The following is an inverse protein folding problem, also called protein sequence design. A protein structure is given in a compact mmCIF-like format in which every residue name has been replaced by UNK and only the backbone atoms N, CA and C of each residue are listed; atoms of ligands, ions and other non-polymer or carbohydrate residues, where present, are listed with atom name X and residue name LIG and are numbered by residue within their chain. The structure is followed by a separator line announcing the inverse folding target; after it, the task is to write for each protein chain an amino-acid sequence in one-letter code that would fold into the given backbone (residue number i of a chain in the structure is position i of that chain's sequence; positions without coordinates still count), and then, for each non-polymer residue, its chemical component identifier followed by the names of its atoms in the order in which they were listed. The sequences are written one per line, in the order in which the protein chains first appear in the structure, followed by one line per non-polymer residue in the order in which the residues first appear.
data_IF_467638159196
#
_entry.id   IF_467638159196
#
_cell.length_a   1.000
_cell.length_b   1.000
_cell.length_c   1.000
_cell.angle_alpha   90.00
_cell.angle_beta   90.00
_cell.angle_gamma   90.00
#
_symmetry.space_group_name_H-M   'P 1'
#
loop_
_entity.id
_entity.type
_entity.pdbx_description
1 polymer ?
#
# COMPACT_ATOMS: atom_id res chain seq x y z
N UNK A 1 -5.93 19.49 -0.80
CA UNK A 1 -5.78 20.17 0.45
C UNK A 1 -4.61 19.33 1.30
N UNK A 2 -5.03 18.46 1.45
CA UNK A 2 -4.68 17.53 2.66
C UNK A 2 -3.06 17.11 2.18
N UNK A 3 -2.68 16.79 1.10
CA UNK A 3 -1.34 16.32 0.92
C UNK A 3 -0.37 17.62 0.79
N UNK A 4 -0.72 18.70 0.50
CA UNK A 4 -0.21 20.23 0.89
C UNK A 4 0.11 20.31 2.29
N UNK A 5 -0.66 19.76 3.32
CA UNK A 5 -0.23 20.32 4.66
C UNK A 5 0.46 19.17 4.75
N UNK A 6 0.81 18.03 4.49
CA UNK A 6 1.61 16.96 4.72
C UNK A 6 2.87 17.22 4.45
N UNK A 7 2.93 17.65 3.61
CA UNK A 7 4.40 18.04 2.69
C UNK A 7 4.97 19.19 3.36
N UNK A 8 4.14 20.31 4.29
CA UNK A 8 4.85 21.62 4.72
C UNK A 8 5.43 20.92 5.87
N UNK A 9 5.24 19.70 6.52
CA UNK A 9 5.41 19.17 7.81
C UNK A 9 7.09 18.61 7.30
N UNK A 10 7.28 17.63 6.02
CA UNK A 10 8.55 17.39 5.88
C UNK A 10 9.55 18.25 5.34
N UNK A 11 9.51 19.72 4.79
CA UNK A 11 10.39 20.88 4.16
C UNK A 11 10.55 21.29 5.44
N UNK A 12 9.88 21.02 6.74
CA UNK A 12 10.28 21.71 8.02
C UNK A 12 11.82 21.40 8.79
N UNK A 13 12.14 20.45 8.72
CA UNK A 13 13.29 19.42 8.70
C UNK A 13 14.60 20.14 8.22
N UNK A 14 15.57 20.71 8.31
CA UNK A 14 16.82 21.48 7.46
C UNK A 14 18.09 19.92 6.76
N UNK A 15 18.87 20.72 6.03
CA UNK A 15 19.09 19.83 4.76
C UNK A 15 20.30 18.99 5.46
N UNK A 16 20.31 17.48 5.08
CA UNK A 16 21.39 16.83 5.19
C UNK A 16 21.15 15.50 4.32
N UNK A 17 21.78 15.19 3.22
CA UNK A 17 21.62 14.32 2.42
C UNK A 17 21.05 12.49 2.86
N UNK A 18 21.90 12.26 3.81
CA UNK A 18 22.08 11.08 4.63
C UNK A 18 20.29 11.02 5.46
N UNK A 19 19.83 11.90 6.10
CA UNK A 19 18.84 12.29 6.80
C UNK A 19 17.30 12.43 5.68
N UNK A 20 17.75 12.36 4.44
CA UNK A 20 16.33 12.33 3.57
C UNK A 20 15.53 11.29 3.12
N UNK A 21 16.34 9.80 4.00
CA UNK A 21 15.47 8.67 3.19
C UNK A 21 15.15 8.74 5.07
N UNK A 22 15.97 8.33 5.81
CA UNK A 22 15.15 8.34 7.27
C UNK A 22 13.86 9.13 7.71
N UNK A 23 14.00 10.87 7.54
CA UNK A 23 12.54 11.29 7.00
C UNK A 23 11.46 10.91 6.35
N UNK A 24 11.93 10.76 5.01
CA UNK A 24 10.56 9.96 4.42
C UNK A 24 10.12 8.52 4.82
N UNK A 25 10.83 7.73 5.34
CA UNK A 25 11.08 6.36 6.10
C UNK A 25 10.01 6.61 7.25
N UNK A 26 10.32 7.86 8.54
CA UNK A 26 10.06 8.15 9.56
C UNK A 26 8.44 8.91 8.99
N UNK A 27 7.98 9.50 7.69
CA UNK A 27 6.96 10.16 7.46
C UNK A 27 6.32 9.06 7.40
N UNK A 28 6.71 8.45 6.23
CA UNK A 28 5.68 6.64 5.86
C UNK A 28 5.33 6.55 7.43
N UNK A 29 6.14 5.45 8.07
CA UNK A 29 5.71 4.94 9.18
C UNK A 29 4.48 5.72 9.92
N UNK A 30 5.06 6.99 10.22
CA UNK A 30 4.03 8.17 11.21
C UNK A 30 2.57 7.95 10.46
N UNK A 31 2.35 8.51 8.98
CA UNK A 31 1.20 8.61 7.94
C UNK A 31 0.60 6.96 8.40
N UNK A 32 1.37 6.07 7.95
CA UNK A 32 0.78 4.38 8.02
C UNK A 32 -0.10 4.27 9.59
N UNK A 33 0.84 4.69 10.58
CA UNK A 33 0.24 4.69 11.97
C UNK A 33 -0.91 5.39 12.24
N UNK A 34 -1.08 6.41 11.69
CA UNK A 34 -1.89 7.53 11.62
C UNK A 34 -3.16 6.78 10.79
N UNK A 35 -2.87 6.33 9.63
CA UNK A 35 -4.05 6.14 8.38
C UNK A 35 -4.63 4.32 9.24
N UNK A 36 -3.27 3.68 9.89
CA UNK A 36 -4.13 2.90 10.68
C UNK A 36 -4.81 2.19 11.62
N UNK A 37 -4.57 3.88 12.41
CA UNK A 37 -5.83 4.56 13.68
C UNK A 37 -7.36 4.78 12.98
N UNK A 38 -7.25 5.62 12.12
CA UNK A 38 -8.60 5.15 11.50
C UNK A 38 -9.20 4.53 10.56
N UNK A 39 -8.25 4.30 9.88
CA UNK A 39 -9.23 2.66 9.55
C UNK A 39 -9.62 1.50 10.38
N UNK A 40 -9.56 1.56 11.75
CA UNK A 40 -9.74 0.56 12.82
C UNK A 40 -8.51 -0.58 12.72
N UNK A 41 -7.81 -0.36 12.27
CA UNK A 41 -6.58 -1.34 12.09
C UNK A 41 -5.95 -1.50 13.43
N UNK A 42 -5.89 -0.03 13.94
CA UNK A 42 -5.47 -0.05 15.80
C UNK A 42 -6.92 0.65 16.77
N UNK A 43 -7.05 0.06 17.64
CA UNK A 43 -8.36 0.64 18.78
C UNK A 43 -8.53 2.09 18.36
N UNK A 44 -9.39 2.77 18.22
CA UNK A 44 -10.06 4.25 17.32
C UNK A 44 -9.14 5.37 18.19
N UNK A 45 -8.15 5.94 17.67
CA UNK A 45 -7.64 7.52 18.19
C UNK A 45 -6.65 7.06 19.31
N UNK A 46 -6.30 5.00 19.89
CA UNK A 46 -5.16 5.10 20.86
C UNK A 46 -4.05 6.10 20.07
N UNK A 47 -3.37 5.43 19.22
CA UNK A 47 -2.25 6.23 18.37
C UNK A 47 -1.95 7.60 18.53
N UNK A 48 -3.44 8.49 18.19
CA UNK A 48 -3.19 10.28 18.26
C UNK A 48 -3.08 10.65 20.14
N UNK A 49 -4.04 9.63 20.68
CA UNK A 49 -4.35 10.30 22.44
C UNK A 49 -2.99 9.80 22.89
N UNK A 50 -2.38 8.91 22.52
CA UNK A 50 -1.16 7.89 22.78
C UNK A 50 0.43 9.39 22.94
N UNK A 51 -0.09 10.21 21.70
CA UNK A 51 0.66 11.36 20.84
C UNK A 51 0.57 12.42 21.89
N UNK A 52 -0.88 12.81 21.91
CA UNK A 52 -1.59 13.78 22.29
C UNK A 52 -0.77 13.57 24.00
N UNK A 53 -1.21 12.99 24.59
CA UNK A 53 -0.82 12.96 26.23
C UNK A 53 0.69 12.67 26.68
N UNK A 54 1.64 12.21 26.03
CA UNK A 54 2.87 11.66 26.46
C UNK A 54 4.07 12.15 26.03
N UNK A 55 3.01 13.12 24.66
CA UNK A 55 4.72 14.34 24.16
C UNK A 55 4.49 15.79 24.56
N UNK A 56 5.32 16.32 25.48
CA UNK A 56 5.47 17.39 25.41
C UNK A 56 5.04 18.46 24.46
N UNK A 57 3.90 19.19 24.99
CA UNK A 57 3.33 20.48 24.18
C UNK A 57 4.34 21.27 23.41
N UNK A 58 5.52 21.33 24.05
CA UNK A 58 6.93 22.13 23.16
C UNK A 58 7.79 21.06 22.35
N UNK A 59 7.23 19.22 21.99
CA UNK A 59 7.67 18.33 20.91
C UNK A 59 9.11 17.73 21.41
N UNK A 60 9.68 18.38 22.76
CA UNK A 60 10.93 17.97 22.71
C UNK A 60 11.26 16.41 23.11
N UNK A 61 10.39 15.42 23.63
CA UNK A 61 10.35 14.30 23.26
C UNK A 61 9.45 13.09 22.38
N UNK A 62 8.88 14.17 21.41
CA UNK A 62 7.90 13.65 20.05
C UNK A 62 8.31 12.50 19.41
N UNK A 63 9.64 12.52 19.04
CA UNK A 63 10.66 11.72 18.82
C UNK A 63 11.08 10.27 19.71
N UNK A 64 10.82 10.66 20.58
CA UNK A 64 11.15 9.26 22.08
C UNK A 64 9.58 8.44 21.61
N UNK A 65 8.56 9.17 21.91
CA UNK A 65 6.79 8.67 22.24
C UNK A 65 6.97 7.74 20.74
N UNK A 66 7.17 8.37 19.99
CA UNK A 66 7.10 8.02 18.32
C UNK A 66 7.86 6.19 18.06
N UNK A 67 9.13 6.79 18.89
CA UNK A 67 10.14 5.21 18.43
C UNK A 67 9.32 4.55 19.55
N UNK A 68 9.07 4.57 20.76
CA UNK A 68 8.94 3.27 21.68
C UNK A 68 7.04 3.14 21.21
N UNK A 69 6.18 3.65 20.09
CA UNK A 69 5.01 3.43 19.63
C UNK A 69 5.47 1.94 18.24
N UNK A 70 6.72 2.82 17.81
CA UNK A 70 7.23 1.79 16.73
C UNK A 70 7.72 0.52 17.25
N UNK A 71 8.44 0.78 18.25
CA UNK A 71 9.34 -0.35 18.92
C UNK A 71 8.14 -1.54 19.40
N UNK A 72 6.71 -1.05 20.13
CA UNK A 72 5.96 -1.74 20.50
C UNK A 72 5.34 -2.28 19.82
N UNK A 73 5.00 -1.63 18.26
CA UNK A 73 3.88 -2.25 17.09
C UNK A 73 5.26 -3.55 16.68
N UNK A 74 6.53 -2.97 16.62
CA UNK A 74 7.44 -4.06 16.31
C UNK A 74 7.71 -5.07 17.03
N UNK A 75 7.23 -5.10 18.18
CA UNK A 75 7.43 -6.38 19.17
C UNK A 75 6.09 -6.95 19.38
N UNK A 76 6.67 -8.46 18.91
CA UNK A 76 5.59 -9.52 19.23
C UNK A 76 4.82 -9.37 20.20
N UNK A 77 3.24 -10.06 20.21
CA UNK A 77 2.19 -9.51 21.81
C UNK A 77 2.66 -10.54 22.83
N UNK A 78 3.63 -11.59 22.69
CA UNK A 78 3.96 -12.35 23.98
C UNK A 78 4.34 -11.65 25.19
N UNK A 79 4.19 -12.40 26.02
CA UNK A 79 4.21 -11.35 27.37
C UNK A 79 5.79 -11.94 27.81
N UNK A 80 6.23 -12.97 27.20
CA UNK A 80 8.17 -12.81 27.71
C UNK A 80 8.90 -12.09 26.71
N UNK A 81 8.23 -11.97 25.41
CA UNK A 81 9.15 -11.00 24.71
C UNK A 81 8.75 -9.67 24.47
N UNK A 82 7.63 -8.97 25.00
CA UNK A 82 7.54 -7.95 25.63
C UNK A 82 7.75 -7.55 26.83
N UNK A 83 8.17 -8.30 28.15
CA UNK A 83 8.75 -8.13 28.97
C UNK A 83 9.99 -8.18 28.85
N UNK A 84 10.84 -8.99 27.66
CA UNK A 84 12.14 -8.42 27.58
C UNK A 84 12.79 -7.23 26.37
N UNK A 85 11.73 -6.71 25.83
CA UNK A 85 11.82 -5.61 25.30
C UNK A 85 11.69 -4.45 26.47
N UNK A 86 11.07 -4.35 27.26
CA UNK A 86 11.03 -3.12 28.73
C UNK A 86 10.44 -2.33 27.74
N UNK A 87 9.15 -2.34 27.47
CA UNK A 87 8.43 -1.43 26.69
C UNK A 87 7.67 -0.74 27.82
N UNK A 88 7.15 0.50 27.33
CA UNK A 88 6.79 1.36 28.43
C UNK A 88 5.65 0.96 28.61
N UNK A 89 4.74 1.27 29.98
CA UNK A 89 3.49 0.28 29.96
C UNK A 89 2.20 1.02 29.44
N UNK A 90 2.26 2.22 29.14
CA UNK A 90 1.12 3.15 28.18
C UNK A 90 1.54 2.40 26.55
N UNK A 91 3.02 1.76 26.13
CA UNK A 91 2.68 1.49 25.09
C UNK A 91 2.25 0.03 24.64
N UNK A 92 1.91 -0.41 25.78
CA UNK A 92 1.63 -2.07 25.76
C UNK A 92 0.33 -2.37 25.14
N UNK A 93 -0.46 -1.41 25.01
CA UNK A 93 -1.65 -1.42 24.41
C UNK A 93 -1.90 -1.68 22.98
N UNK A 94 -0.24 -1.69 22.80
CA UNK A 94 -0.41 -1.62 20.85
C UNK A 94 -0.56 -2.65 20.63
N UNK A 95 -1.11 -3.17 19.72
CA UNK A 95 -0.87 -4.46 18.70
C UNK A 95 0.29 -4.69 17.88
N UNK A 96 0.69 -6.17 18.00
CA UNK A 96 2.13 -6.57 17.05
C UNK A 96 1.32 -6.42 15.47
N UNK A 97 2.50 -5.90 14.93
CA UNK A 97 2.17 -5.29 13.39
C UNK A 97 2.63 -5.70 12.37
N UNK A 98 4.16 -5.91 13.07
CA UNK A 98 5.29 -6.01 11.74
C UNK A 98 5.31 -6.81 10.58
N UNK A 99 5.74 -6.52 9.61
CA UNK A 99 5.94 -7.69 8.06
C UNK A 99 6.58 -6.54 7.41
N UNK A 100 7.86 -6.31 7.92
CA UNK A 100 8.69 -5.13 7.26
C UNK A 100 8.27 -3.42 7.31
N UNK A 101 7.24 -3.32 7.86
CA UNK A 101 7.18 -2.03 7.93
C UNK A 101 7.91 -1.24 8.59
N UNK A 102 7.21 -1.72 10.40
CA UNK A 102 8.58 -0.92 11.45
C UNK A 102 9.93 -1.63 11.65
N UNK A 103 10.78 -0.71 11.33
CA UNK A 103 12.65 -1.35 11.60
C UNK A 103 12.27 -1.87 13.41
N UNK A 104 13.77 -2.69 13.52
CA UNK A 104 13.55 -2.69 14.94
C UNK A 104 14.28 -1.33 15.90
N UNK A 105 14.83 -0.85 15.02
CA UNK A 105 15.38 0.37 15.60
C UNK A 105 15.33 1.18 14.27
N UNK A 106 14.99 2.25 14.29
CA UNK A 106 14.95 3.40 13.76
C UNK A 106 14.85 4.68 14.52
N UNK A 107 15.92 5.79 13.97
CA UNK A 107 16.29 6.97 14.22
C UNK A 107 14.54 7.98 13.64
N UNK A 108 13.66 8.31 15.13
CA UNK A 108 12.54 9.16 14.91
C UNK A 108 13.49 10.62 14.39
N UNK A 109 12.73 11.32 13.32
CA UNK A 109 13.39 12.30 13.20
C UNK A 109 12.71 13.36 14.46
N UNK A 110 13.55 14.18 15.06
CA UNK A 110 13.51 15.74 15.94
C UNK A 110 12.45 16.48 15.24
N UNK A 111 10.95 16.20 15.94
CA UNK A 111 9.59 17.32 15.72
C UNK A 111 9.82 19.08 16.32
N UNK A 112 9.78 19.92 15.43
CA UNK A 112 9.23 21.04 15.94
C UNK A 112 7.84 21.28 16.65
N UNK A 113 7.58 22.02 17.25
CA UNK A 113 6.08 22.22 17.90
C UNK A 113 5.06 22.22 16.71
N UNK A 114 5.69 22.78 15.04
CA UNK A 114 4.56 23.21 14.32
C UNK A 114 4.75 21.50 13.41
N UNK A 115 6.35 20.56 13.69
CA UNK A 115 5.86 19.71 12.97
C UNK A 115 5.07 18.74 13.77
N UNK A 116 4.32 18.81 14.86
CA UNK A 116 3.86 18.51 15.96
C UNK A 116 2.54 18.26 16.07
N UNK A 117 2.22 19.78 15.62
CA UNK A 117 1.01 20.20 15.31
C UNK A 117 -0.06 19.31 13.93
N UNK A 118 1.27 19.21 13.00
CA UNK A 118 0.42 18.80 11.37
C UNK A 118 0.76 17.46 12.05
N UNK A 119 1.53 16.34 12.94
CA UNK A 119 1.32 15.44 13.03
C UNK A 119 -0.37 14.91 13.66
N UNK A 120 -0.41 15.43 14.91
CA UNK A 120 -1.39 15.38 15.28
C UNK A 120 -2.95 15.62 14.59
N UNK A 121 -2.64 16.87 13.81
CA UNK A 121 -3.91 17.62 12.49
C UNK A 121 -4.06 16.38 11.47
N UNK A 122 -2.81 15.71 11.16
CA UNK A 122 -3.03 14.34 10.03
C UNK A 122 -3.70 12.98 10.85
N UNK A 123 -3.89 13.67 12.08
CA UNK A 123 -4.03 11.94 12.99
C UNK A 123 -5.38 12.30 13.51
N UNK A 124 -6.24 13.11 13.47
CA UNK A 124 -7.24 13.79 13.28
C UNK A 124 -8.30 13.41 12.28
N UNK A 125 -7.84 13.28 10.68
CA UNK A 125 -8.21 13.22 9.47
C UNK A 125 -9.00 11.92 9.49
N UNK A 126 -10.03 11.71 8.49
CA UNK A 126 -10.94 10.38 8.38
C UNK A 126 -9.75 9.58 7.60
N UNK A 127 -9.32 8.80 7.94
CA UNK A 127 -8.30 8.02 7.01
C UNK A 127 -9.26 6.55 6.50
N UNK A 128 -10.48 6.18 6.98
CA UNK A 128 -11.48 5.10 6.55
C UNK A 128 -11.18 4.77 4.96
N UNK A 129 -11.31 5.87 4.39
CA UNK A 129 -11.67 5.59 2.66
C UNK A 129 -10.50 6.21 1.90
N UNK A 130 -9.40 5.88 2.38
CA UNK A 130 -8.22 6.05 1.42
C UNK A 130 -8.61 6.02 -0.24
N UNK A 131 -8.50 7.03 -0.86
CA UNK A 131 -8.36 6.64 -2.19
C UNK A 131 -6.71 6.43 -2.77
N UNK A 132 -6.20 5.86 -3.50
CA UNK A 132 -4.89 6.36 -4.17
C UNK A 132 -4.43 7.34 -4.52
N UNK A 133 -5.41 8.30 -5.07
CA UNK A 133 -4.44 9.82 -5.64
C UNK A 133 -4.03 10.52 -4.40
N UNK A 134 -4.25 9.81 -3.28
CA UNK A 134 -3.79 10.84 -1.76
C UNK A 134 -2.29 10.46 -1.69
N UNK A 135 -1.67 8.95 -2.26
CA UNK A 135 -0.24 8.62 -2.15
C UNK A 135 0.22 8.88 -3.40
N UNK A 136 -0.12 8.77 -4.40
CA UNK A 136 0.06 9.85 -5.35
C UNK A 136 0.73 10.96 -5.30
N UNK A 137 -0.32 12.07 -4.74
CA UNK A 137 -0.04 13.26 -4.12
C UNK A 137 0.96 13.29 -3.19
N UNK A 138 0.56 12.76 -2.00
CA UNK A 138 1.92 12.93 -1.61
C UNK A 138 3.87 12.44 -1.76
N UNK A 139 3.64 11.39 -2.00
CA UNK A 139 4.80 11.37 -3.01
C UNK A 139 5.44 12.48 -3.72
N UNK A 140 4.46 13.16 -4.74
CA UNK A 140 4.88 13.94 -5.46
C UNK A 140 5.42 15.30 -4.80
N UNK A 141 4.41 15.42 -3.30
CA UNK A 141 4.71 16.39 -2.56
C UNK A 141 6.10 16.62 -1.66
N UNK A 142 6.64 15.27 -1.68
CA UNK A 142 8.68 15.09 -1.27
C UNK A 142 8.82 15.20 -1.81
N UNK A 143 8.78 14.96 -2.98
CA UNK A 143 9.89 15.31 -4.15
C UNK A 143 10.14 16.84 -4.57
N UNK A 144 11.80 17.07 -4.79
CA UNK A 144 12.17 17.94 -4.96
C UNK A 144 11.64 18.56 -6.77
N UNK A 145 11.65 19.97 -6.88
CA UNK A 145 11.01 20.11 -8.17
C UNK A 145 11.94 19.86 -9.35
N UNK A 146 13.12 19.78 -8.86
CA UNK A 146 14.31 19.01 -10.01
C UNK A 146 13.83 17.71 -10.16
N UNK A 147 13.57 16.89 -9.58
CA UNK A 147 13.77 15.23 -9.70
C UNK A 147 12.56 14.72 -10.44
N UNK A 148 10.62 16.21 -10.11
CA UNK A 148 9.85 15.38 -10.51
C UNK A 148 10.23 15.92 -12.35
N UNK A 149 11.13 17.20 -12.65
CA UNK A 149 10.89 16.88 -14.22
C UNK A 149 11.84 15.42 -14.86
N UNK A 150 13.07 15.16 -14.10
CA UNK A 150 13.92 14.37 -14.39
C UNK A 150 13.38 12.65 -14.79
N UNK A 151 12.69 12.44 -13.59
CA UNK A 151 11.87 11.26 -12.95
C UNK A 151 10.59 10.93 -14.04
N UNK A 152 9.87 12.00 -14.29
CA UNK A 152 8.53 12.00 -14.98
C UNK A 152 7.49 11.45 -14.09
N UNK A 153 7.59 12.13 -12.87
CA UNK A 153 6.86 11.75 -11.20
C UNK A 153 5.68 12.67 -11.07
N UNK A 154 4.82 12.30 -11.91
CA UNK A 154 3.86 12.63 -12.26
C UNK A 154 2.80 11.08 -12.12
N UNK A 155 1.82 11.18 -10.51
CA UNK A 155 1.09 10.44 -10.43
C UNK A 155 -0.13 10.12 -11.85
N UNK A 156 -0.66 9.24 -12.21
CA UNK A 156 -1.45 8.70 -12.93
C UNK A 156 -2.82 9.10 -12.11
N UNK A 157 -3.93 9.28 -12.64
CA UNK A 157 -5.32 9.65 -11.84
C UNK A 157 -5.95 8.42 -11.84
N UNK A 158 -6.91 7.98 -11.40
CA UNK A 158 -7.98 6.74 -11.52
C UNK A 158 -8.47 7.14 -12.94
N UNK A 159 -9.34 7.90 -13.58
CA UNK A 159 -9.65 7.91 -14.67
C UNK A 159 -8.56 7.67 -15.56
N UNK A 160 -7.72 7.81 -15.88
CA UNK A 160 -6.53 7.61 -16.95
C UNK A 160 -6.01 5.96 -16.23
N UNK A 161 -6.04 5.66 -15.10
CA UNK A 161 -5.63 3.85 -14.98
C UNK A 161 -6.75 3.24 -15.89
N UNK A 162 -7.76 3.75 -15.05
CA UNK A 162 -9.55 2.83 -15.64
C UNK A 162 -9.26 2.33 -17.38
N UNK A 163 -8.77 3.84 -17.73
CA UNK A 163 -8.92 3.92 -19.46
C UNK A 163 -8.02 2.72 -20.25
N UNK A 164 -6.82 2.19 -19.41
CA UNK A 164 -5.81 1.53 -19.30
C UNK A 164 -6.45 -0.35 -19.50
N UNK A 165 -7.00 -0.14 -17.88
CA UNK A 165 -7.19 -1.19 -17.50
C UNK A 165 -8.55 -2.01 -17.71
N UNK A 166 -9.40 -1.40 -17.91
CA UNK A 166 -10.64 -1.42 -18.88
C UNK A 166 -10.83 -2.24 -20.49
N UNK A 167 -9.87 -2.16 -21.11
CA UNK A 167 -9.91 -2.65 -22.19
C UNK A 167 -8.57 -3.24 -22.28
N UNK A 168 -7.70 -3.38 -21.14
CA UNK A 168 -6.65 -4.01 -21.05
C UNK A 168 -7.19 -5.69 -20.66
N UNK A 169 -8.05 -5.90 -19.56
CA UNK A 169 -8.50 -7.05 -19.12
C UNK A 169 -10.23 -6.67 -17.79
N UNK A 170 -10.19 -5.60 -17.41
CA UNK A 170 -11.32 -5.47 -16.60
C UNK A 170 -13.05 -5.66 -17.33
N UNK A 171 -12.77 -5.36 -18.72
CA UNK A 171 -14.35 -5.35 -18.99
C UNK A 171 -14.29 -6.85 -19.92
N UNK A 172 -13.56 -7.64 -19.90
CA UNK A 172 -13.78 -8.73 -19.85
C UNK A 172 -13.99 -9.96 -18.84
N UNK A 173 -14.06 -9.32 -17.86
CA UNK A 173 -13.90 -9.82 -16.34
C UNK A 173 -15.61 -9.65 -16.09
N UNK A 174 -15.95 -8.53 -16.03
CA UNK A 174 -17.25 -7.71 -15.94
C UNK A 174 -18.18 -8.61 -17.02
N UNK A 175 -17.91 -8.19 -18.58
CA UNK A 175 -18.66 -9.58 -19.46
C UNK A 175 -19.08 -11.05 -19.16
N UNK A 176 -17.94 -11.59 -18.63
CA UNK A 176 -17.89 -12.97 -18.44
C UNK A 176 -18.88 -12.72 -17.18
N UNK A 177 -18.75 -11.79 -15.88
CA UNK A 177 -19.47 -11.93 -15.14
C UNK A 177 -21.22 -11.25 -15.54
N UNK A 178 -21.80 -10.52 -16.28
CA UNK A 178 -22.90 -10.45 -17.00
C UNK A 178 -23.59 -11.82 -17.45
N UNK A 179 -22.76 -12.37 -18.46
CA UNK A 179 -22.85 -13.62 -19.61
C UNK A 179 -23.23 -14.50 -18.19
N UNK A 180 -22.13 -14.82 -16.89
CA UNK A 180 -22.54 -15.69 -15.91
C UNK A 180 -24.06 -15.59 -15.28
N UNK A 181 -24.92 -14.54 -15.13
CA UNK A 181 -26.19 -14.49 -14.72
C UNK A 181 -26.57 -14.71 -13.36
N UNK A 182 -27.02 -16.07 -13.08
CA UNK A 182 -27.31 -16.38 -11.56
C UNK A 182 -26.85 -18.07 -12.03
N UNK A 183 -25.90 -18.14 -12.87
CA UNK A 183 -25.22 -19.93 -13.11
C UNK A 183 -23.88 -19.90 -12.13
N UNK A 184 -24.38 -20.81 -11.18
CA UNK A 184 -23.48 -20.81 -10.08
C UNK A 184 -22.22 -21.36 -10.20
N UNK A 185 -22.05 -22.02 -11.00
CA UNK A 185 -20.77 -22.54 -11.98
C UNK A 185 -19.96 -21.61 -12.51
N UNK A 186 -20.60 -21.26 -13.65
CA UNK A 186 -20.31 -19.91 -14.21
C UNK A 186 -18.83 -18.86 -13.41
N UNK A 187 -20.29 -18.53 -11.93
CA UNK A 187 -19.52 -17.91 -10.98
C UNK A 187 -18.28 -18.11 -11.00
N UNK A 188 -18.62 -19.64 -10.12
CA UNK A 188 -17.29 -20.22 -9.40
C UNK A 188 -16.16 -19.58 -10.04
N UNK A 189 -16.25 -20.50 -11.61
CA UNK A 189 -14.90 -20.31 -12.67
C UNK A 189 -14.39 -19.20 -12.53
N UNK A 190 -14.99 -17.88 -12.79
CA UNK A 190 -14.82 -16.77 -12.88
C UNK A 190 -14.12 -16.28 -11.54
N UNK A 191 -14.92 -16.77 -10.43
CA UNK A 191 -13.82 -16.79 -9.01
C UNK A 191 -12.37 -17.19 -9.41
N UNK A 192 -12.72 -18.56 -9.62
CA UNK A 192 -11.46 -19.28 -9.83
C UNK A 192 -10.10 -18.61 -10.45
N UNK A 193 -10.74 -18.24 -11.87
CA UNK A 193 -10.17 -17.36 -12.76
C UNK A 193 -9.22 -16.09 -12.08
N UNK A 194 -10.21 -15.05 -11.24
CA UNK A 194 -9.63 -14.09 -10.42
C UNK A 194 -8.67 -14.20 -9.35
N UNK A 195 -8.64 -15.50 -9.23
CA UNK A 195 -7.44 -16.01 -8.07
C UNK A 195 -6.13 -16.67 -9.05
N UNK A 196 -6.31 -16.70 -10.18
CA UNK A 196 -4.88 -17.04 -11.10
C UNK A 196 -4.13 -15.70 -12.18
N UNK A 197 -5.25 -14.51 -11.77
CA UNK A 197 -4.58 -13.19 -12.48
C UNK A 197 -3.34 -12.62 -11.57
N UNK A 198 -2.10 -12.14 -12.88
CA UNK A 198 -0.99 -11.55 -12.10
C UNK A 198 -1.02 -10.64 -12.93
N UNK A 199 -0.83 -9.42 -12.15
CA UNK A 199 -0.39 -7.88 -11.99
C UNK A 199 0.66 -7.34 -12.24
N UNK A 200 1.35 -7.25 -13.35
CA UNK A 200 2.94 -6.74 -13.15
C UNK A 200 3.02 -5.34 -13.73
N UNK A 201 3.70 -4.45 -13.09
CA UNK A 201 3.75 -2.63 -13.35
C UNK A 201 5.33 -2.47 -12.81
N UNK A 202 6.45 -2.64 -13.98
CA UNK A 202 7.95 -1.88 -13.92
C UNK A 202 8.60 -1.04 -13.81
N UNK A 203 7.29 0.06 -13.54
CA UNK A 203 7.58 1.12 -12.87
C UNK A 203 6.42 1.63 -12.11
N UNK A 204 6.17 0.89 -11.12
CA UNK A 204 5.13 1.12 -10.67
C UNK A 204 4.63 2.55 -9.12
N UNK A 205 6.11 3.21 -9.38
CA UNK A 205 5.95 4.36 -8.36
C UNK A 205 5.32 3.94 -6.99
N UNK A 206 3.75 4.79 -6.61
CA UNK A 206 3.20 4.74 -5.72
C UNK A 206 2.47 3.20 -5.08
N UNK A 207 2.32 2.61 -6.43
CA UNK A 207 1.38 1.08 -7.08
C UNK A 207 0.48 1.66 -7.13
N UNK A 208 -0.44 2.88 -7.89
CA UNK A 208 -1.60 3.03 -8.32
C UNK A 208 -2.05 1.99 -9.06
N UNK A 209 -1.58 1.64 -10.28
CA UNK A 209 -1.95 0.97 -11.32
C UNK A 209 -2.15 -0.86 -10.28
N UNK A 210 -1.62 -0.61 -9.73
CA UNK A 210 -1.76 -2.12 -8.87
C UNK A 210 -3.10 -2.41 -8.61
N UNK A 211 -2.93 -1.17 -7.23
CA UNK A 211 -3.78 -0.70 -6.39
C UNK A 211 -5.41 -0.80 -7.09
N UNK A 212 -5.45 0.15 -8.50
CA UNK A 212 -6.66 -0.08 -8.60
C UNK A 212 -7.20 -1.61 -9.33
N UNK A 213 -6.27 -2.16 -10.10
CA UNK A 213 -6.35 -3.33 -10.41
C UNK A 213 -7.04 -4.07 -9.21
N UNK A 214 -6.50 -4.00 -8.30
CA UNK A 214 -6.43 -5.04 -7.43
C UNK A 214 -7.95 -4.62 -6.63
N UNK A 215 -8.17 -3.81 -6.50
CA UNK A 215 -9.68 -3.00 -6.14
C UNK A 215 -10.93 -3.21 -6.88
N UNK A 216 -10.36 -3.27 -8.48
CA UNK A 216 -11.83 -3.83 -9.14
C UNK A 216 -11.68 -4.57 -9.22
N UNK A 217 -10.76 -5.71 -9.36
CA UNK A 217 -10.92 -7.31 -9.20
C UNK A 217 -11.39 -7.84 -7.65
N UNK A 218 -11.25 -6.99 -6.70
CA UNK A 218 -12.03 -7.29 -5.70
C UNK A 218 -13.49 -7.65 -5.44
N UNK A 219 -13.94 -6.21 -6.57
CA UNK A 219 -15.29 -5.46 -6.79
C UNK A 219 -16.15 -6.87 -7.23
N UNK A 220 -15.62 -7.44 -8.55
CA UNK A 220 -16.27 -8.31 -9.28
C UNK A 220 -16.02 -9.30 -8.53
N UNK A 221 -15.37 -10.23 -7.46
CA UNK A 221 -15.00 -10.57 -6.76
C UNK A 221 -16.26 -10.77 -5.49
N UNK A 222 -16.64 -9.67 -4.93
CA UNK A 222 -17.70 -9.20 -4.09
C UNK A 222 -18.92 -9.52 -4.70
N UNK A 223 -19.13 -9.39 -5.95
CA UNK A 223 -20.50 -9.41 -6.69
C UNK A 223 -20.30 -10.77 -6.75
N UNK A 224 -19.39 -12.04 -6.90
CA UNK A 224 -19.88 -13.32 -7.28
C UNK A 224 -20.18 -13.62 -6.13
N UNK A 225 -19.63 -13.02 -4.90
CA UNK A 225 -19.64 -13.73 -3.61
C UNK A 225 -21.31 -13.80 -2.91
N UNK A 226 -21.41 -12.32 -3.26
CA UNK A 226 -22.82 -11.90 -2.79
C UNK A 226 -23.97 -12.72 -3.51
N UNK A 227 -23.82 -13.21 -5.00
CA UNK A 227 -24.55 -14.12 -5.92
C UNK A 227 -24.77 -15.15 -5.44
N UNK A 228 -23.76 -16.04 -5.19
CA UNK A 228 -23.06 -17.44 -4.81
C UNK A 228 -23.71 -17.81 -3.48
N UNK A 229 -23.22 -16.83 -2.45
CA UNK A 229 -23.48 -17.15 -0.62
C UNK A 229 -22.31 -17.61 -0.45
N UNK A 230 -21.51 -17.86 -1.41
CA UNK A 230 -19.69 -18.68 -1.10
C UNK A 230 -19.26 -17.51 0.38
N UNK A 231 -18.25 -18.50 0.85
CA UNK A 231 -17.22 -17.90 1.95
C UNK A 231 -16.27 -16.59 1.14
N UNK A 232 -16.83 -15.84 2.23
CA UNK A 232 -16.39 -14.53 1.85
C UNK A 232 -14.95 -14.18 2.12
N UNK A 233 -14.17 -15.55 2.37
CA UNK A 233 -12.51 -14.78 2.41
C UNK A 233 -12.19 -14.95 0.66
N UNK A 234 -11.45 -13.73 0.50
CA UNK A 234 -10.84 -13.36 -0.70
C UNK A 234 -10.08 -14.43 -1.41
N UNK A 235 -9.96 -15.09 -2.47
CA UNK A 235 -9.36 -15.75 -3.30
C UNK A 235 -8.55 -15.38 -4.10
N UNK A 236 -8.48 -13.42 -4.05
CA UNK A 236 -7.13 -12.94 -4.70
C UNK A 236 -5.96 -12.11 -4.22
N UNK A 237 -4.57 -13.14 -4.11
CA UNK A 237 -3.78 -12.98 -3.48
C UNK A 237 -3.25 -11.77 -3.85
N UNK A 238 -2.64 -10.96 -2.47
CA UNK A 238 -1.49 -9.84 -2.62
C UNK A 238 -0.31 -9.85 -3.60
N UNK A 239 0.10 -11.29 -3.03
CA UNK A 239 1.38 -12.31 -3.86
C UNK A 239 1.20 -12.10 -5.39
N UNK A 240 0.15 -11.83 -6.37
CA UNK A 240 -0.29 -11.90 -7.65
C UNK A 240 0.38 -10.64 -8.41
N UNK A 241 0.49 -9.33 -7.39
CA UNK A 241 0.85 -8.34 -7.50
C UNK A 241 2.32 -7.75 -7.61
N UNK A 242 3.13 -7.95 -8.60
CA UNK A 242 3.96 -7.38 -8.82
C UNK A 242 4.67 -5.70 -9.31
N UNK A 243 5.59 -5.18 -8.95
CA UNK A 243 6.19 -4.24 -9.17
C UNK A 243 7.60 -3.98 -9.09
N UNK A 244 8.31 -3.26 -9.93
CA UNK A 244 9.81 -2.58 -9.74
C UNK A 244 9.44 -0.97 -9.76
N UNK A 245 10.77 -0.52 -8.52
CA UNK A 245 10.81 1.34 -8.67
C UNK A 245 11.76 1.21 -7.87
N UNK A 246 12.15 2.29 -8.71
CA UNK A 246 14.06 2.54 -8.49
C UNK A 246 13.80 3.33 -7.23
N UNK A 247 13.35 3.84 -6.62
CA UNK A 247 12.98 4.92 -5.52
C UNK A 247 12.30 3.98 -4.16
N UNK A 248 13.16 3.28 -3.37
CA UNK A 248 12.57 3.21 -2.33
C UNK A 248 11.91 3.49 -1.35
N UNK A 249 11.58 4.53 -1.12
CA UNK A 249 10.66 5.41 -0.60
C UNK A 249 9.01 4.95 -1.36
N UNK A 250 9.14 4.87 -2.66
CA UNK A 250 8.08 4.65 -3.39
C UNK A 250 7.31 3.51 -3.72
N UNK A 251 8.47 2.32 -3.66
CA UNK A 251 8.46 1.26 -3.39
C UNK A 251 7.62 0.54 -2.26
N UNK A 252 7.91 1.45 -0.71
CA UNK A 252 7.50 1.34 0.31
C UNK A 252 5.90 1.94 0.32
N UNK A 253 5.61 2.27 -0.05
CA UNK A 253 4.37 3.39 -0.06
C UNK A 253 3.55 2.53 -0.96
N UNK A 254 4.35 1.98 -2.17
CA UNK A 254 3.40 0.87 -3.08
C UNK A 254 2.75 -0.33 -2.35
N UNK A 255 3.94 -0.89 -0.90
CA UNK A 255 3.22 -2.00 -0.40
C UNK A 255 2.24 -1.45 0.62
N UNK A 256 2.30 -0.44 0.91
CA UNK A 256 1.34 0.19 2.19
C UNK A 256 -0.01 -0.07 1.27
N UNK A 257 -0.11 0.72 0.13
CA UNK A 257 -1.05 0.96 -0.25
C UNK A 257 -1.75 -0.07 -1.12
N UNK A 258 -1.10 -1.39 -1.14
CA UNK A 258 -1.86 -2.64 -1.45
C UNK A 258 -2.73 -3.17 -0.56
N UNK A 259 -1.86 -3.22 1.11
CA UNK A 259 -1.95 -3.74 1.90
C UNK A 259 -3.65 -3.18 2.48
N UNK A 260 -3.53 -1.64 2.59
CA UNK A 260 -4.79 -1.10 2.88
C UNK A 260 -5.90 -1.47 1.97
N UNK A 261 -5.83 -1.31 1.05
CA UNK A 261 -6.67 -2.00 -0.16
C UNK A 261 -7.10 -3.26 0.15
N UNK A 262 -6.49 -3.80 0.54
CA UNK A 262 -6.81 -5.63 0.98
C UNK A 262 -7.48 -4.84 2.17
N UNK A 263 -7.43 -4.36 3.25
CA UNK A 263 -8.07 -4.16 4.03
C UNK A 263 -9.40 -3.50 3.93
N UNK A 264 -9.05 -2.75 3.30
CA UNK A 264 -10.70 -1.61 2.58
C UNK A 264 -11.50 -2.75 2.13
N UNK A 265 -10.88 -3.75 1.44
CA UNK A 265 -11.59 -4.46 0.13
C UNK A 265 -12.43 -5.46 1.34
N UNK A 266 -11.55 -6.06 2.31
CA UNK A 266 -12.14 -6.99 3.46
C UNK A 266 -13.20 -6.22 3.99
N UNK A 267 -13.13 -5.24 4.76
CA UNK A 267 -14.19 -4.36 5.36
C UNK A 267 -15.39 -4.37 4.68
N UNK A 268 -15.49 -4.28 3.33
CA UNK A 268 -16.63 -4.24 2.90
C UNK A 268 -17.17 -5.72 2.67
N UNK A 269 -16.43 -6.98 2.54
CA UNK A 269 -17.03 -8.06 2.28
C UNK A 269 -17.42 -8.96 3.92
N UNK A 270 -16.56 -9.11 4.49
CA UNK A 270 -16.68 -9.29 6.14
C UNK A 270 -16.29 -7.78 7.31
N UNK A 271 -16.71 -8.18 8.00
CA UNK A 271 -16.66 -7.36 9.33
C UNK A 271 -15.17 -6.75 9.57
N UNK A 272 -15.71 -5.59 10.00
CA UNK A 272 -14.25 -4.58 10.37
C UNK A 272 -13.09 -5.53 11.36
N UNK A 273 -14.00 -5.88 12.57
CA UNK A 273 -13.35 -6.72 13.39
C UNK A 273 -12.52 -8.32 12.79
N UNK A 274 -13.26 -9.00 12.33
CA UNK A 274 -12.64 -10.07 11.09
C UNK A 274 -11.60 -9.51 10.30
N UNK A 275 -11.90 -8.35 9.36
CA UNK A 275 -10.75 -7.73 8.11
C UNK A 275 -9.84 -7.77 9.21
N UNK A 276 -9.40 -6.77 10.43
CA UNK A 276 -8.29 -6.69 11.07
C UNK A 276 -7.65 -8.29 11.99
N UNK A 277 -8.27 -9.11 12.21
CA UNK A 277 -7.43 -10.13 12.19
C UNK A 277 -6.94 -10.58 11.04
N UNK A 278 -7.77 -10.57 10.02
CA UNK A 278 -6.97 -11.32 8.83
C UNK A 278 -5.55 -10.54 8.25
N UNK A 279 -5.67 -8.85 8.60
CA UNK A 279 -4.30 -8.50 7.93
C UNK A 279 -3.37 -8.34 9.43
N UNK A 280 -3.30 -8.43 10.45
CA UNK A 280 -2.49 -8.62 11.87
C UNK A 280 -2.12 -10.01 12.06
N UNK A 281 -0.93 -9.79 12.18
CA UNK A 281 0.58 -9.34 11.69
C UNK A 281 0.78 -8.99 10.34
N UNK A 282 0.75 -8.16 9.83
CA UNK A 282 1.34 -7.40 8.51
C UNK A 282 1.99 -8.45 7.78
N UNK A 283 1.77 -9.50 7.06
CA UNK A 283 2.74 -10.41 6.12
C UNK A 283 2.81 -9.23 4.93
N UNK A 284 4.71 -9.98 4.45
CA UNK A 284 5.14 -9.42 3.27
C UNK A 284 3.84 -9.43 1.95
N UNK A 285 3.82 -8.23 1.53
CA UNK A 285 2.91 -7.96 0.92
C UNK A 285 3.19 -7.17 -0.33
N UNK A 286 3.02 -7.79 -1.76
CA UNK A 286 2.88 -7.85 -2.89
C UNK A 286 4.41 -7.67 -3.35
N UNK A 287 4.66 -8.10 -4.10
CA UNK A 287 5.80 -8.68 -5.28
C UNK A 287 7.11 -7.02 -5.51
N UNK A 288 6.80 -6.14 -4.87
CA UNK A 288 7.51 -5.28 -5.12
C UNK A 288 9.10 -4.78 -4.78
N UNK A 289 9.79 -4.69 -5.91
CA UNK A 289 11.00 -4.68 -5.63
C UNK A 289 11.43 -3.47 -6.01
N UNK A 290 12.47 -3.42 -5.27
CA UNK A 290 13.36 -2.13 -5.45
C UNK A 290 14.46 -2.30 -6.76
N UNK A 291 14.71 -1.27 -7.81
CA UNK A 291 15.61 -1.85 -8.36
C UNK A 291 15.31 -1.10 -9.95
N UNK A 292 16.73 -0.83 -10.89
CA UNK A 292 16.39 -0.13 -11.97
C UNK A 292 15.54 -1.42 -12.55
N UNK A 293 14.63 -1.16 -13.70
CA UNK A 293 13.85 -2.03 -14.45
C UNK A 293 14.42 -2.51 -15.45
N UNK A 294 15.16 -1.60 -16.08
CA UNK A 294 16.05 -1.44 -17.14
C UNK A 294 17.50 -2.28 -17.21
N UNK A 295 17.29 -2.83 -16.19
CA UNK A 295 18.67 -3.80 -16.08
C UNK A 295 18.12 -4.83 -15.27
N UNK A 296 17.00 -4.95 -14.41
CA UNK A 296 16.60 -6.39 -13.85
C UNK A 296 16.17 -6.85 -14.74
N UNK A 297 16.53 -8.31 -14.47
CA UNK A 297 15.49 -9.36 -15.54
C UNK A 297 13.88 -10.01 -15.04
N UNK A 298 13.20 -9.45 -16.15
CA UNK A 298 11.85 -9.35 -15.49
C UNK A 298 10.99 -11.12 -15.49
N UNK A 299 11.52 -11.82 -15.45
CA UNK A 299 11.04 -13.03 -15.48
C UNK A 299 11.87 -13.28 -13.60
N UNK A 300 12.89 -13.11 -13.22
CA UNK A 300 13.36 -13.13 -11.86
C UNK A 300 12.45 -12.61 -10.97
N UNK A 301 11.52 -11.37 -11.40
CA UNK A 301 10.75 -10.59 -10.53
C UNK A 301 9.42 -11.47 -10.78
N UNK A 302 9.30 -11.12 -12.13
CA UNK A 302 7.96 -12.20 -12.14
C UNK A 302 7.59 -13.86 -12.91
N UNK A 303 8.19 -14.51 -11.78
CA UNK A 303 8.41 -15.58 -12.72
C UNK A 303 7.01 -16.17 -13.76
N UNK A 304 7.77 -16.73 -14.49
CA UNK A 304 6.32 -17.60 -15.38
C UNK A 304 6.03 -18.76 -14.55
N UNK A 305 4.71 -18.92 -14.33
CA UNK A 305 4.04 -20.08 -13.98
C UNK A 305 3.34 -20.76 -15.19
N UNK A 306 3.46 -22.58 -14.55
CA UNK A 306 3.32 -23.17 -15.48
C UNK A 306 1.88 -24.03 -14.86
N UNK A 307 1.16 -24.38 -15.77
CA UNK A 307 0.51 -23.55 -16.92
C UNK A 307 0.71 -22.39 -17.12
N UNK A 308 0.29 -21.59 -18.07
CA UNK A 308 1.00 -20.54 -18.81
C UNK A 308 -0.33 -19.79 -18.34
N UNK A 309 -0.35 -18.65 -17.30
CA UNK A 309 -1.45 -18.52 -16.50
C UNK A 309 -1.66 -16.91 -17.09
N UNK A 310 -2.64 -16.47 -17.51
CA UNK A 310 -2.97 -15.40 -18.65
C UNK A 310 -2.01 -14.07 -17.68
N UNK A 311 -0.96 -13.88 -17.70
CA UNK A 311 -0.28 -12.80 -17.73
C UNK A 311 -0.42 -11.93 -18.49
N UNK A 312 -1.02 -11.06 -17.70
CA UNK A 312 -1.36 -9.60 -18.54
C UNK A 312 -0.58 -8.63 -18.13
N UNK A 313 0.89 -8.75 -18.90
CA UNK A 313 1.19 -7.74 -18.61
C UNK A 313 1.23 -6.18 -18.95
N UNK A 314 0.95 -5.69 -17.85
CA UNK A 314 1.04 -3.81 -18.08
C UNK A 314 2.55 -3.36 -18.74
N UNK A 315 3.03 -3.91 -19.83
CA UNK A 315 4.09 -2.64 -20.43
C UNK A 315 3.53 -1.68 -20.78
N UNK A 316 3.67 -0.80 -19.39
CA UNK A 316 3.54 1.08 -19.63
C UNK A 316 4.85 1.37 -19.95
N UNK A 317 5.55 1.18 -21.21
CA UNK A 317 6.27 2.28 -21.55
C UNK A 317 6.79 2.10 -23.00
N UNK A 318 6.51 2.60 -23.87
CA UNK A 318 6.71 2.94 -25.22
C UNK A 318 5.73 3.78 -25.46
N UNK A 319 5.91 5.66 -25.97
CA UNK A 319 5.43 6.03 -27.26
C UNK A 319 6.54 5.39 -28.22
N UNK A 320 5.88 4.78 -29.28
CA UNK A 320 6.55 4.77 -30.92
C UNK A 320 8.03 5.59 -30.75
N UNK A 321 8.50 3.99 -31.16
CA UNK A 321 9.47 4.18 -32.21
C UNK A 321 9.50 3.02 -33.57
N UNK A 322 9.25 3.81 -34.61
CA UNK A 322 8.94 2.50 -35.76
C UNK A 322 9.90 1.46 -35.56
N UNK A 323 9.37 0.21 -35.34
CA UNK A 323 9.89 -1.13 -35.62
C UNK A 323 8.79 -2.40 -35.63
N UNK A 324 8.39 -2.55 -36.85
CA UNK A 324 7.32 -3.68 -37.03
C UNK A 324 8.65 -4.87 -36.99
N UNK A 325 8.61 -5.74 -35.65
CA UNK A 325 8.77 -6.85 -35.70
C UNK A 325 8.95 -7.18 -34.24
N UNK A 326 7.89 -7.70 -34.04
CA UNK A 326 7.10 -8.64 -32.80
C UNK A 326 5.84 -9.33 -32.91
N UNK A 327 5.14 -9.23 -33.73
CA UNK A 327 3.83 -9.90 -33.90
C UNK A 327 3.85 -11.63 -34.38
N UNK A 328 4.98 -12.28 -34.15
CA UNK A 328 5.05 -13.23 -34.71
C UNK A 328 5.62 -14.02 -33.26
N UNK A 329 5.05 -14.21 -32.05
CA UNK A 329 5.11 -15.30 -30.85
C UNK A 329 4.10 -15.71 -30.10
N UNK A 330 2.91 -15.57 -30.30
CA UNK A 330 1.56 -15.83 -30.03
C UNK A 330 0.38 -16.64 -30.93
N UNK A 331 0.74 -17.89 -31.52
CA UNK A 331 -0.48 -18.53 -31.72
C UNK A 331 0.41 -20.20 -32.40
N UNK A 332 0.50 -21.05 -31.38
CA UNK A 332 0.86 -22.27 -31.86
C UNK A 332 0.70 -23.26 -30.20
#
# INVERSE_FOLDING_TARGET
MLARKGASASRAGGENLHGSMARARSSSDTLVASSSADTGIFLNHLFTKTIEQMSDSQSGNTHEVLQELFRAMATPADKETRQAAKLRPWADAFPYVNGGLFPEAGECPRFSRIARSYLLRAAELNWQEINPDIFGSMIQAVADDEERGELGMHYTSVPNILKVLNPLFLDDLREQLVAAGDNLRKLRNLRKRLSAIRVFDPACGSGNFLVIAYREMRQIEHEIVTRTRDNPKSVIPLANFYGIEIKGFAAEIARLALLIAEFQCDVRLISQKEARLNVLPLHKTGQIHIGNALRLDWLEVCPPTEPPRVCRRLQLLRRWSHEQADEQQVFS
#
